data_IF_442651048473
#
_entry.id   IF_442651048473
#
_cell.length_a   1.000
_cell.length_b   1.000
_cell.length_c   1.000
_cell.angle_alpha   90.00
_cell.angle_beta   90.00
_cell.angle_gamma   90.00
#
_symmetry.space_group_name_H-M   'P 1'
#
loop_
_entity.id
_entity.type
_entity.pdbx_description
1 polymer ?
#
# COMPACT_ATOMS: atom_id res chain seq x y z
N UNK A 1 -4.88 0.89 -4.07
CA UNK A 1 -4.46 0.72 -2.73
C UNK A 1 -3.88 1.78 -2.01
N UNK A 2 -4.54 1.47 -1.00
CA UNK A 2 -4.04 3.18 0.36
C UNK A 2 -3.51 2.21 1.18
N UNK A 3 -2.31 3.15 1.27
CA UNK A 3 -1.27 3.12 2.50
C UNK A 3 -2.10 1.96 3.96
N UNK A 4 -3.33 2.97 4.48
CA UNK A 4 -4.04 2.16 5.42
C UNK A 4 -4.09 1.12 5.35
N UNK A 5 -4.90 0.25 4.35
CA UNK A 5 -5.12 -1.20 3.68
C UNK A 5 -3.99 -1.98 4.35
N UNK A 6 -2.43 -1.38 3.34
CA UNK A 6 -1.46 -2.22 3.43
C UNK A 6 -0.88 -2.16 4.77
N UNK A 7 -0.88 -1.21 6.10
CA UNK A 7 -0.66 -1.04 7.03
C UNK A 7 -1.33 -2.09 8.00
N UNK A 8 -2.95 -1.89 7.80
CA UNK A 8 -3.60 -2.76 8.52
C UNK A 8 -3.37 -4.71 8.29
N UNK A 9 -3.40 -4.48 6.80
CA UNK A 9 -3.04 -6.37 6.40
C UNK A 9 -1.44 -6.73 6.39
N UNK A 10 -0.67 -5.76 6.66
CA UNK A 10 1.25 -6.17 7.09
C UNK A 10 0.51 -6.24 8.79
N UNK A 11 -0.01 -5.70 9.64
CA UNK A 11 -0.63 -5.90 10.67
C UNK A 11 -0.82 -6.96 11.28
N UNK A 12 -1.78 -6.60 10.52
CA UNK A 12 -2.33 -8.83 10.81
C UNK A 12 -1.51 -9.80 10.52
N UNK A 13 -0.77 -9.68 9.51
CA UNK A 13 0.40 -10.90 9.19
C UNK A 13 1.39 -10.73 10.14
N UNK A 14 1.73 -9.66 10.34
CA UNK A 14 2.54 -10.05 11.58
C UNK A 14 2.44 -10.45 13.01
N UNK A 15 0.84 -10.34 13.51
CA UNK A 15 0.51 -10.95 14.55
C UNK A 15 0.08 -12.20 14.51
N UNK A 16 -0.30 -12.64 12.99
CA UNK A 16 -0.85 -14.07 12.44
C UNK A 16 0.45 -15.08 13.04
N UNK A 17 1.69 -14.52 12.35
CA UNK A 17 3.20 -14.84 12.27
C UNK A 17 3.54 -14.80 14.01
N UNK A 18 3.20 -14.06 14.59
CA UNK A 18 3.54 -13.78 16.00
C UNK A 18 2.96 -15.24 16.63
N UNK A 19 1.90 -15.29 17.03
CA UNK A 19 0.67 -16.23 16.93
C UNK A 19 0.73 -17.47 16.62
N UNK A 20 1.41 -18.05 15.61
CA UNK A 20 1.85 -19.31 14.98
C UNK A 20 3.19 -19.54 15.72
N UNK A 21 4.22 -18.61 15.80
CA UNK A 21 5.33 -18.86 16.54
C UNK A 21 5.04 -19.52 17.73
N UNK A 22 4.52 -18.74 18.62
CA UNK A 22 4.28 -19.23 19.81
C UNK A 22 3.38 -20.65 20.21
N UNK A 23 2.54 -20.81 19.04
CA UNK A 23 1.74 -22.11 18.78
C UNK A 23 3.07 -23.42 18.45
N UNK A 24 3.38 -22.93 17.41
CA UNK A 24 5.06 -23.79 17.07
C UNK A 24 5.64 -24.13 18.42
N UNK A 25 5.99 -23.72 19.05
CA UNK A 25 7.29 -23.64 20.37
C UNK A 25 6.31 -24.63 21.22
N UNK A 26 4.54 -24.59 21.45
CA UNK A 26 3.98 -25.15 22.10
C UNK A 26 4.03 -26.46 21.96
N UNK A 27 4.06 -26.34 20.26
CA UNK A 27 4.13 -27.51 20.09
C UNK A 27 5.26 -28.73 19.93
N UNK A 28 6.02 -27.48 20.20
CA UNK A 28 7.84 -28.64 20.10
C UNK A 28 7.66 -28.68 21.64
N UNK A 29 7.65 -28.48 22.68
CA UNK A 29 7.58 -28.56 24.03
C UNK A 29 6.43 -29.94 24.55
N UNK A 30 5.13 -30.23 23.61
CA UNK A 30 4.47 -30.91 23.80
C UNK A 30 5.30 -32.35 22.96
N UNK A 31 5.77 -31.77 22.33
CA UNK A 31 6.61 -33.19 21.34
C UNK A 31 8.26 -33.65 21.97
N UNK A 32 8.60 -32.50 23.06
CA UNK A 32 9.96 -33.33 23.55
C UNK A 32 9.69 -34.26 24.80
N UNK A 33 8.40 -33.98 25.21
CA UNK A 33 7.66 -34.50 26.78
C UNK A 33 7.58 -35.78 25.69
N UNK A 34 6.55 -35.82 24.87
CA UNK A 34 6.77 -37.23 24.35
C UNK A 34 7.86 -38.06 23.56
N UNK A 35 8.57 -37.69 23.40
CA UNK A 35 10.33 -38.15 22.68
C UNK A 35 10.84 -38.45 24.25
N UNK A 36 10.56 -37.80 25.59
CA UNK A 36 11.14 -38.38 26.55
C UNK A 36 10.60 -39.62 27.10
N UNK A 37 9.18 -39.44 27.13
CA UNK A 37 8.42 -40.51 27.90
C UNK A 37 8.62 -41.77 26.79
N UNK A 38 8.85 -41.41 25.63
CA UNK A 38 8.93 -43.12 24.88
C UNK A 38 9.97 -43.19 24.96
N UNK A 39 11.20 -42.39 24.92
CA UNK A 39 12.85 -42.30 25.10
C UNK A 39 12.63 -43.25 26.20
N UNK A 40 11.99 -43.08 28.06
CA UNK A 40 11.94 -43.80 29.06
C UNK A 40 11.60 -45.13 28.49
N UNK A 41 10.48 -45.25 28.31
CA UNK A 41 9.50 -46.86 27.66
C UNK A 41 10.29 -47.75 27.39
N UNK A 42 11.18 -46.96 26.45
CA UNK A 42 11.94 -47.90 25.28
C UNK A 42 13.41 -48.30 26.31
N UNK A 43 14.25 -47.20 27.42
CA UNK A 43 15.00 -47.77 27.99
C UNK A 43 14.42 -48.79 29.29
N UNK A 44 12.87 -48.85 29.45
CA UNK A 44 12.32 -50.19 29.62
C UNK A 44 11.58 -51.02 29.25
N UNK A 45 11.68 -51.43 27.91
CA UNK A 45 11.75 -52.47 26.94
C UNK A 45 10.40 -52.25 26.43
N UNK A 46 9.45 -51.46 27.08
CA UNK A 46 7.98 -51.17 26.63
C UNK A 46 7.51 -50.75 25.38
N UNK A 47 8.51 -50.01 24.26
CA UNK A 47 7.98 -49.95 22.97
C UNK A 47 9.67 -49.87 22.35
N UNK A 48 9.43 -49.76 20.92
CA UNK A 48 10.86 -50.07 20.35
C UNK A 48 11.21 -48.84 19.91
N UNK A 49 12.97 -48.93 19.54
CA UNK A 49 13.22 -47.78 19.17
C UNK A 49 12.66 -46.78 17.61
N UNK A 50 11.84 -47.96 16.87
CA UNK A 50 11.72 -47.10 15.63
C UNK A 50 10.32 -45.74 16.06
N UNK A 51 9.65 -46.37 17.39
CA UNK A 51 8.44 -45.22 17.99
C UNK A 51 9.57 -44.27 18.73
N UNK A 52 10.59 -44.26 18.95
CA UNK A 52 11.56 -43.33 19.68
C UNK A 52 12.06 -42.08 18.34
N UNK A 53 12.63 -42.97 16.92
CA UNK A 53 13.16 -42.46 16.21
C UNK A 53 11.78 -41.69 15.26
N UNK A 54 10.39 -42.16 14.97
CA UNK A 54 9.38 -41.30 14.47
C UNK A 54 9.09 -39.93 15.61
N UNK A 55 8.85 -40.40 16.81
CA UNK A 55 9.24 -39.34 17.83
C UNK A 55 9.70 -37.77 17.30
N UNK A 56 11.17 -38.23 17.53
CA UNK A 56 12.40 -38.13 17.12
C UNK A 56 12.10 -36.95 15.83
N UNK A 57 11.75 -37.96 14.65
CA UNK A 57 11.58 -37.25 13.54
C UNK A 57 10.79 -36.20 13.59
N UNK A 58 9.51 -36.41 14.12
CA UNK A 58 8.39 -34.95 13.98
C UNK A 58 8.41 -34.04 14.90
N UNK A 59 9.43 -33.95 16.44
CA UNK A 59 10.06 -32.82 16.71
C UNK A 59 10.58 -32.06 15.39
N UNK A 60 11.62 -32.89 15.41
CA UNK A 60 12.63 -31.67 14.43
C UNK A 60 12.05 -31.48 13.05
N UNK A 61 10.95 -31.71 12.40
CA UNK A 61 10.13 -31.62 11.47
C UNK A 61 9.14 -30.17 11.65
N UNK A 62 9.07 -29.87 13.19
CA UNK A 62 8.40 -29.23 13.60
C UNK A 62 9.15 -28.09 14.53
N UNK A 63 10.34 -28.60 14.92
CA UNK A 63 11.06 -27.32 14.88
C UNK A 63 11.62 -26.50 13.30
N UNK A 64 12.31 -27.38 12.25
CA UNK A 64 12.41 -26.81 11.31
C UNK A 64 11.72 -26.02 10.45
N UNK A 65 10.46 -26.08 10.83
CA UNK A 65 9.36 -24.70 10.31
C UNK A 65 9.35 -23.59 10.77
N UNK A 66 10.39 -23.57 12.24
CA UNK A 66 10.28 -22.46 13.15
C UNK A 66 11.06 -21.12 12.61
N UNK A 67 12.04 -21.42 11.56
CA UNK A 67 13.02 -20.03 11.17
C UNK A 67 12.11 -19.85 10.23
N UNK A 68 11.03 -20.59 9.04
CA UNK A 68 10.83 -20.21 8.22
C UNK A 68 9.12 -18.76 8.61
N UNK A 69 8.77 -19.24 10.18
CA UNK A 69 7.75 -18.19 10.50
C UNK A 69 8.11 -17.07 11.46
N UNK A 70 9.13 -17.42 11.60
CA UNK A 70 10.31 -15.74 12.48
C UNK A 70 10.71 -15.38 10.59
N UNK A 71 11.16 -15.55 9.43
CA UNK A 71 11.00 -14.88 8.35
C UNK A 71 9.92 -14.31 8.25
N UNK A 72 8.83 -14.82 8.25
CA UNK A 72 7.34 -14.43 8.02
C UNK A 72 7.31 -12.64 8.89
N UNK A 73 7.36 -13.12 9.54
CA UNK A 73 7.26 -12.02 11.04
C UNK A 73 8.15 -11.02 10.63
N UNK A 74 9.69 -11.26 10.36
CA UNK A 74 10.28 -10.07 9.93
C UNK A 74 10.32 -9.52 8.60
N UNK A 75 10.01 -10.04 7.58
CA UNK A 75 9.25 -9.45 6.74
C UNK A 75 8.27 -8.85 6.78
N UNK A 76 7.09 -9.03 7.37
CA UNK A 76 6.08 -8.17 7.86
C UNK A 76 6.53 -7.01 8.82
N UNK A 77 6.83 -7.08 9.32
CA UNK A 77 7.45 -6.17 10.34
C UNK A 77 8.44 -4.96 9.73
N UNK A 78 9.27 -5.39 8.58
CA UNK A 78 10.05 -4.75 7.87
C UNK A 78 9.34 -3.84 6.84
N UNK A 79 8.32 -4.61 6.35
CA UNK A 79 7.18 -3.81 5.18
C UNK A 79 6.18 -2.41 6.38
N UNK A 80 6.47 -3.35 7.60
CA UNK A 80 5.30 -2.02 8.61
C UNK A 80 6.17 -0.46 8.63
N UNK A 81 7.82 -0.80 8.78
CA UNK A 81 8.35 0.26 9.02
C UNK A 81 8.67 0.73 7.85
N UNK A 82 8.51 0.64 6.82
CA UNK A 82 8.52 1.43 5.56
C UNK A 82 7.52 2.36 5.79
N UNK A 83 6.29 0.94 5.44
CA UNK A 83 4.99 2.30 5.49
C UNK A 83 4.53 3.41 6.67
N UNK A 84 5.50 3.30 7.47
CA UNK A 84 5.41 4.42 8.78
C UNK A 84 6.37 5.28 8.90
N UNK A 85 7.33 4.93 7.92
CA UNK A 85 9.06 5.80 7.47
C UNK A 85 9.62 5.70 8.79
N UNK A 86 9.85 4.33 9.61
CA UNK A 86 10.53 4.14 10.33
C UNK A 86 11.70 3.31 10.74
N UNK A 87 12.96 3.22 10.84
CA UNK A 87 13.78 2.54 10.98
C UNK A 87 13.58 0.98 11.23
N UNK A 88 13.55 0.23 10.51
CA UNK A 88 13.05 -1.71 10.92
C UNK A 88 13.42 -1.94 12.56
N UNK A 89 14.53 -1.44 13.14
CA UNK A 89 14.54 -1.76 14.33
C UNK A 89 13.96 -0.89 15.94
N UNK A 90 13.46 0.39 15.08
CA UNK A 90 12.61 1.62 15.69
C UNK A 90 10.81 1.05 15.97
N UNK A 91 10.82 0.38 15.19
CA UNK A 91 8.94 -0.19 15.18
C UNK A 91 8.88 -1.33 15.99
N UNK A 92 10.18 -1.86 16.57
CA UNK A 92 10.10 -3.09 17.61
C UNK A 92 9.22 -2.87 18.71
N UNK A 93 9.86 -1.47 19.24
CA UNK A 93 8.98 -0.97 21.14
C UNK A 93 8.00 -0.36 20.47
N UNK A 94 7.57 0.14 19.51
CA UNK A 94 5.77 0.53 18.69
C UNK A 94 4.98 -0.91 18.74
N UNK A 95 5.54 -2.23 18.53
CA UNK A 95 4.63 -3.08 18.45
C UNK A 95 4.53 -4.12 19.55
N UNK A 96 4.91 -3.85 20.98
CA UNK A 96 5.16 -4.48 22.33
C UNK A 96 4.58 -3.71 22.95
N UNK A 97 3.25 -3.29 22.94
CA UNK A 97 2.57 -3.02 23.94
C UNK A 97 2.12 -3.78 25.00
N UNK A 98 2.47 -2.77 26.61
CA UNK A 98 2.20 -3.43 27.39
C UNK A 98 1.10 -4.32 27.47
N UNK A 99 -0.46 -3.89 27.37
CA UNK A 99 -1.25 -4.91 26.70
C UNK A 99 -1.00 -6.14 25.97
N UNK A 100 -0.31 -6.12 25.06
CA UNK A 100 -0.48 -7.39 23.90
C UNK A 100 0.95 -7.85 24.95
N UNK A 101 1.80 -7.46 26.22
CA UNK A 101 2.43 -8.52 26.85
C UNK A 101 1.57 -9.43 27.70
N UNK A 102 0.65 -8.58 28.42
CA UNK A 102 -0.35 -9.19 29.34
C UNK A 102 -1.25 -9.71 28.47
N UNK A 103 -1.56 -9.95 27.15
CA UNK A 103 -2.53 -10.89 26.37
C UNK A 103 -1.65 -12.17 26.02
N UNK A 104 -0.31 -11.72 25.35
CA UNK A 104 0.88 -13.18 25.18
C UNK A 104 0.48 -14.08 26.67
N UNK A 105 1.14 -13.16 27.78
CA UNK A 105 1.30 -14.14 28.96
C UNK A 105 -0.20 -14.79 29.52
N UNK A 106 -1.77 -13.88 29.21
CA UNK A 106 -2.69 -14.56 29.16
C UNK A 106 -2.94 -16.05 28.72
N UNK A 107 -2.34 -15.78 26.71
CA UNK A 107 -2.37 -16.75 26.22
C UNK A 107 -1.29 -18.27 26.89
N UNK A 108 -0.14 -17.59 27.35
CA UNK A 108 0.52 -18.27 27.99
C UNK A 108 -0.33 -19.64 28.99
N UNK A 109 -0.76 -18.92 29.82
CA UNK A 109 -1.21 -19.17 31.32
C UNK A 109 -2.78 -19.93 30.67
N UNK A 110 -3.29 -19.49 29.76
CA UNK A 110 -4.80 -20.33 29.36
C UNK A 110 -4.35 -21.62 28.67
N UNK A 111 -3.20 -21.36 27.99
CA UNK A 111 -2.37 -23.19 26.96
C UNK A 111 -1.66 -23.82 27.59
N UNK A 112 -1.18 -22.93 28.92
CA UNK A 112 -0.21 -24.07 29.65
C UNK A 112 -0.50 -24.97 30.43
N UNK A 113 -2.48 -24.61 31.04
CA UNK A 113 -3.05 -25.84 31.83
C UNK A 113 -3.45 -27.07 30.73
N UNK A 114 -2.18 -27.84 31.21
CA UNK A 114 -2.60 -29.33 30.40
C UNK A 114 -3.79 -30.35 30.18
N UNK A 115 -4.75 -29.82 31.40
CA UNK A 115 -5.39 -30.54 32.17
C UNK A 115 -7.26 -30.25 31.34
N UNK A 116 -7.27 -29.24 31.13
CA UNK A 116 -8.91 -28.92 30.21
C UNK A 116 -8.98 -29.44 29.40
N UNK A 117 -9.63 -30.34 29.34
CA UNK A 117 -10.76 -30.54 27.50
C UNK A 117 -11.26 -28.99 26.91
N UNK A 118 -11.03 -28.80 26.23
CA UNK A 118 -11.81 -27.61 25.97
C UNK A 118 -12.86 -28.15 25.02
N UNK A 119 -14.25 -27.93 25.51
CA UNK A 119 -15.08 -27.80 24.52
C UNK A 119 -15.13 -26.77 23.17
N UNK A 120 -15.15 -26.78 22.07
CA UNK A 120 -14.90 -26.26 20.75
C UNK A 120 -15.66 -24.94 20.92
N UNK A 121 -15.85 -23.90 21.50
CA UNK A 121 -17.12 -23.16 21.27
C UNK A 121 -16.19 -22.05 21.89
N UNK A 122 -15.45 -20.99 22.54
CA UNK A 122 -14.62 -20.19 22.13
C UNK A 122 -13.13 -20.02 22.12
N UNK A 123 -13.07 -20.22 20.47
CA UNK A 123 -11.60 -20.02 20.01
C UNK A 123 -10.98 -18.92 19.61
N UNK A 124 -11.71 -17.69 20.15
CA UNK A 124 -11.38 -16.12 19.62
C UNK A 124 -11.18 -15.36 20.67
N UNK A 125 -11.45 -15.86 22.24
CA UNK A 125 -11.03 -14.75 23.39
C UNK A 125 -9.79 -14.60 23.52
N UNK A 126 -8.89 -15.25 22.94
CA UNK A 126 -7.64 -15.14 23.27
C UNK A 126 -6.33 -15.33 22.56
N UNK A 127 -6.75 -14.91 21.27
CA UNK A 127 -5.96 -14.66 20.04
C UNK A 127 -5.66 -13.07 19.86
N UNK A 128 -4.10 -12.96 19.44
CA UNK A 128 -3.18 -12.12 19.54
C UNK A 128 -3.88 -11.34 18.55
N UNK A 129 -4.33 -11.90 17.19
CA UNK A 129 -5.09 -11.14 16.08
C UNK A 129 -6.01 -10.98 16.13
N UNK A 130 -5.97 -9.29 15.59
CA UNK A 130 -7.18 -8.46 15.77
C UNK A 130 -7.99 -9.03 15.18
N UNK A 131 -9.50 -8.39 15.79
CA UNK A 131 -10.69 -9.59 15.55
C UNK A 131 -11.55 -8.23 14.16
N UNK A 132 -12.21 -8.46 13.17
CA UNK A 132 -12.85 -7.38 12.21
C UNK A 132 -13.80 -7.00 13.19
N UNK A 133 -14.30 -5.81 13.21
CA UNK A 133 -15.64 -5.65 13.91
C UNK A 133 -16.51 -6.11 12.86
N UNK A 134 -18.16 -6.66 13.53
CA UNK A 134 -19.32 -6.99 12.32
C UNK A 134 -19.59 -5.39 11.42
N UNK A 135 -19.58 -5.56 10.18
CA UNK A 135 -20.06 -5.06 9.47
C UNK A 135 -21.58 -5.36 8.75
N UNK A 136 -22.43 -3.93 9.22
CA UNK A 136 -23.49 -4.00 8.37
C UNK A 136 -23.95 -4.09 7.14
N UNK A 137 -24.65 -5.10 6.30
CA UNK A 137 -24.24 -5.34 4.89
C UNK A 137 -25.03 -4.69 4.09
N UNK A 138 -25.24 -3.80 4.62
CA UNK A 138 -25.99 -2.36 3.65
C UNK A 138 -24.89 -1.50 2.95
N UNK A 139 -25.04 -1.93 1.01
CA UNK A 139 -23.92 -1.20 0.54
C UNK A 139 -24.40 0.47 0.29
N UNK A 140 -24.77 1.07 1.18
CA UNK A 140 -24.86 2.24 0.30
C UNK A 140 -24.16 3.13 -1.15
N UNK A 141 -25.05 3.63 -2.18
CA UNK A 141 -24.59 3.93 -3.39
C UNK A 141 -23.46 5.14 -3.01
N UNK A 142 -23.56 6.07 -1.72
CA UNK A 142 -23.02 6.87 -1.64
C UNK A 142 -20.94 7.06 -1.62
N UNK A 143 -21.08 4.98 -1.07
CA UNK A 143 -19.39 4.50 -1.10
C UNK A 143 -19.01 4.73 -3.00
N UNK A 144 -19.49 5.25 -3.76
CA UNK A 144 -18.72 5.21 -4.50
C UNK A 144 -18.62 5.96 -5.24
N UNK A 145 -18.89 7.65 -4.44
CA UNK A 145 -18.52 9.08 -4.57
C UNK A 145 -17.62 9.13 -4.00
N UNK A 146 -16.81 8.62 -2.65
CA UNK A 146 -15.99 8.12 -1.53
C UNK A 146 -14.63 7.57 -2.18
N UNK A 147 -14.90 7.30 -3.20
CA UNK A 147 -14.00 6.11 -3.68
C UNK A 147 -12.75 7.73 -4.71
N UNK A 148 -10.93 7.83 -4.23
CA UNK A 148 -10.62 8.43 -5.25
C UNK A 148 -10.48 8.13 -6.20
N UNK A 149 -10.33 6.66 -6.68
CA UNK A 149 -10.07 6.08 -8.07
C UNK A 149 -10.60 6.63 -8.98
N UNK A 150 -12.06 6.65 -8.59
CA UNK A 150 -13.08 6.91 -9.68
C UNK A 150 -13.40 8.65 -9.68
N UNK A 151 -12.89 9.38 -8.64
CA UNK A 151 -12.82 10.81 -8.91
C UNK A 151 -11.71 11.30 -9.68
N UNK A 152 -10.52 10.27 -9.56
CA UNK A 152 -9.40 10.64 -10.32
C UNK A 152 -9.36 10.29 -11.98
N UNK A 153 -10.42 9.01 -12.33
CA UNK A 153 -10.57 8.62 -13.68
C UNK A 153 -11.56 9.79 -14.21
N UNK A 154 -12.53 10.10 -13.42
CA UNK A 154 -13.60 11.36 -13.76
C UNK A 154 -12.91 12.84 -14.50
N UNK A 155 -12.04 12.91 -13.38
CA UNK A 155 -11.42 14.36 -13.33
C UNK A 155 -10.02 14.26 -15.08
N UNK A 156 -9.41 12.98 -14.76
CA UNK A 156 -8.75 12.38 -16.51
C UNK A 156 -9.87 12.46 -17.93
N UNK A 157 -11.06 12.04 -17.40
CA UNK A 157 -11.92 12.12 -18.89
C UNK A 157 -12.10 13.68 -18.99
N UNK A 158 -12.59 14.39 -18.01
CA UNK A 158 -12.98 15.58 -17.99
C UNK A 158 -11.55 16.72 -18.80
N UNK A 159 -10.19 16.32 -18.30
CA UNK A 159 -9.05 16.82 -19.35
C UNK A 159 -8.94 16.43 -20.21
N UNK A 160 -9.57 14.84 -21.06
CA UNK A 160 -9.28 14.46 -22.00
C UNK A 160 -10.49 15.37 -22.90
N UNK A 161 -11.91 15.31 -22.31
CA UNK A 161 -12.60 15.97 -23.00
C UNK A 161 -12.46 17.67 -23.44
N UNK A 162 -11.77 18.46 -22.06
CA UNK A 162 -10.97 19.60 -22.96
C UNK A 162 -10.24 19.70 -23.73
N UNK A 163 -8.97 18.92 -23.95
CA UNK A 163 -8.23 18.79 -25.10
C UNK A 163 -9.00 18.42 -26.15
N UNK A 164 -9.90 17.96 -26.37
CA UNK A 164 -11.29 17.48 -27.67
C UNK A 164 -11.30 18.97 -27.97
N UNK A 165 -11.98 19.55 -27.01
CA UNK A 165 -12.70 20.72 -27.41
C UNK A 165 -11.72 21.80 -27.82
N UNK A 166 -10.12 22.14 -27.19
CA UNK A 166 -9.02 22.75 -27.76
C UNK A 166 -8.75 22.41 -29.02
N UNK A 167 -8.39 20.88 -29.68
CA UNK A 167 -8.50 20.25 -31.22
C UNK A 167 -9.54 20.69 -32.01
N UNK A 168 -10.64 20.59 -31.79
CA UNK A 168 -11.94 21.48 -32.26
C UNK A 168 -11.63 22.76 -32.48
N UNK A 169 -11.11 23.84 -31.60
CA UNK A 169 -11.22 25.39 -31.77
C UNK A 169 -10.43 25.82 -32.76
N UNK A 170 -9.21 24.83 -33.34
CA UNK A 170 -8.30 24.60 -34.30
C UNK A 170 -9.34 24.68 -35.88
N UNK A 171 -10.03 24.38 -35.87
CA UNK A 171 -11.12 24.55 -37.06
C UNK A 171 -11.82 25.73 -37.11
N UNK A 172 -11.82 26.87 -36.36
CA UNK A 172 -12.41 27.57 -36.11
C UNK A 172 -11.40 29.32 -36.46
N UNK A 173 -11.60 30.35 -36.96
CA UNK A 173 -10.46 30.95 -36.98
C UNK A 173 -10.20 31.81 -35.81
N UNK A 174 -8.80 32.02 -35.34
CA UNK A 174 -8.37 32.26 -34.06
C UNK A 174 -8.20 33.99 -34.42
N UNK A 175 -8.68 34.41 -33.32
CA UNK A 175 -7.97 35.83 -33.38
C UNK A 175 -7.41 36.23 -32.35
N UNK A 176 -6.34 37.11 -32.29
CA UNK A 176 -5.27 37.44 -32.00
C UNK A 176 -5.09 39.50 -31.69
N UNK A 177 -5.26 39.28 -30.33
CA UNK A 177 -4.69 41.05 -30.37
C UNK A 177 -3.52 41.15 -29.61
N UNK A 178 -2.22 41.57 -30.88
CA UNK A 178 -1.29 42.27 -30.62
C UNK A 178 -1.03 43.84 -30.24
N UNK A 179 0.09 43.84 -29.17
CA UNK A 179 0.41 45.45 -28.90
C UNK A 179 1.33 44.87 -28.04
N UNK A 180 2.61 46.29 -29.04
CA UNK A 180 4.04 46.44 -28.42
C UNK A 180 3.84 47.83 -28.67
N UNK A 181 5.10 48.28 -27.24
CA UNK A 181 5.62 49.79 -27.00
C UNK A 181 6.54 49.21 -26.89
N UNK A 182 7.49 50.37 -27.99
CA UNK A 182 8.90 50.26 -27.90
C UNK A 182 9.74 51.66 -28.05
N UNK A 183 10.80 51.92 -27.97
CA UNK A 183 11.75 53.05 -28.08
C UNK A 183 12.65 52.61 -29.63
N UNK A 184 12.80 53.22 -30.64
CA UNK A 184 13.83 52.85 -31.71
C UNK A 184 14.39 54.27 -32.06
N UNK A 185 15.57 54.24 -31.72
CA UNK A 185 16.35 55.35 -32.49
C UNK A 185 17.49 55.36 -33.76
N UNK A 186 17.80 55.57 -35.01
CA UNK A 186 18.25 55.10 -35.59
C UNK A 186 19.44 56.46 -36.09
N UNK A 187 20.12 57.63 -35.08
CA UNK A 187 21.16 58.71 -34.78
C UNK A 187 22.51 57.87 -34.38
N UNK A 188 23.48 57.87 -35.21
CA UNK A 188 24.65 57.38 -33.89
C UNK A 188 25.37 58.40 -33.08
N UNK A 189 25.02 59.58 -32.87
CA UNK A 189 25.68 60.15 -31.73
C UNK A 189 25.28 61.80 -31.85
N UNK A 190 24.72 62.01 -30.38
CA UNK A 190 24.09 62.87 -29.94
C UNK A 190 22.86 62.64 -28.93
N UNK A 191 23.38 63.20 -27.63
CA UNK A 191 22.28 63.36 -26.15
C UNK A 191 20.71 64.47 -26.92
N UNK A 192 19.66 63.11 -26.74
CA UNK A 192 18.49 63.20 -26.61
C UNK A 192 17.92 61.64 -26.47
N UNK A 193 17.52 61.04 -25.50
CA UNK A 193 16.79 60.35 -25.13
C UNK A 193 15.47 60.98 -24.96
N UNK A 194 14.36 61.39 -26.24
CA UNK A 194 13.67 62.09 -25.97
C UNK A 194 12.30 61.08 -26.32
N UNK A 195 11.40 61.07 -25.05
CA UNK A 195 10.52 60.03 -24.99
C UNK A 195 9.35 60.23 -26.31
N UNK A 196 9.20 61.85 -26.96
CA UNK A 196 8.08 62.32 -28.02
C UNK A 196 8.65 61.49 -29.32
N UNK A 197 10.16 61.35 -29.89
CA UNK A 197 10.36 60.93 -30.88
C UNK A 197 10.99 59.53 -31.14
N UNK A 198 11.35 59.18 -30.04
CA UNK A 198 11.64 57.45 -30.54
C UNK A 198 10.64 56.48 -29.71
N UNK A 199 9.64 56.81 -29.29
CA UNK A 199 8.51 56.32 -28.81
C UNK A 199 7.80 55.07 -29.98
N UNK A 200 7.73 54.34 -29.84
CA UNK A 200 6.71 53.24 -31.14
C UNK A 200 5.53 52.76 -30.47
N UNK A 201 4.78 52.86 -30.83
CA UNK A 201 3.68 52.20 -30.71
C UNK A 201 2.88 51.22 -31.34
N UNK A 202 2.75 50.53 -31.62
CA UNK A 202 2.28 48.87 -32.17
C UNK A 202 1.24 48.27 -31.64
N UNK A 203 -0.06 48.04 -32.15
CA UNK A 203 -1.32 47.51 -31.88
C UNK A 203 -1.95 47.15 -33.36
N UNK A 204 -2.76 45.92 -33.07
CA UNK A 204 -3.50 45.49 -33.84
C UNK A 204 -4.05 44.37 -34.06
N UNK A 205 -4.85 43.85 -34.50
CA UNK A 205 -5.92 42.23 -34.51
C UNK A 205 -5.01 41.78 -35.66
N UNK A 206 -4.72 40.46 -34.76
CA UNK A 206 -4.17 39.36 -36.16
C UNK A 206 -5.29 38.39 -35.93
N UNK A 207 -5.42 37.58 -37.25
CA UNK A 207 -6.42 36.95 -37.58
C UNK A 207 -5.64 35.38 -38.51
N UNK A 208 -6.01 34.47 -37.60
CA UNK A 208 -5.76 33.26 -38.66
C UNK A 208 -6.36 31.87 -38.91
N UNK A 209 -6.61 31.91 -40.12
CA UNK A 209 -7.77 30.72 -40.73
C UNK A 209 -7.07 29.66 -41.77
N UNK A 210 -6.80 28.56 -40.71
CA UNK A 210 -6.23 27.34 -41.81
C UNK A 210 -7.03 26.53 -42.62
N UNK A 211 -7.17 27.10 -43.90
CA UNK A 211 -8.54 26.64 -45.02
C UNK A 211 -7.80 25.31 -45.56
N UNK A 212 -6.51 25.30 -45.86
CA UNK A 212 -6.14 24.52 -46.62
C UNK A 212 -5.35 23.11 -45.94
N UNK A 213 -5.32 23.21 -44.72
CA UNK A 213 -4.85 22.21 -43.85
C UNK A 213 -5.88 21.43 -42.83
N UNK A 214 -6.68 21.32 -43.70
CA UNK A 214 -7.82 20.72 -43.23
C UNK A 214 -7.70 19.15 -43.15
N UNK A 215 -6.62 18.66 -43.54
CA UNK A 215 -6.95 17.10 -43.73
C UNK A 215 -5.85 16.56 -42.52
N UNK A 216 -5.13 17.78 -42.06
CA UNK A 216 -3.88 18.06 -40.90
C UNK A 216 -4.43 17.76 -39.50
N UNK A 217 -5.52 19.01 -39.32
CA UNK A 217 -6.24 19.14 -38.30
C UNK A 217 -7.65 18.25 -38.36
N UNK A 218 -8.41 17.49 -38.99
CA UNK A 218 -8.98 17.25 -38.74
C UNK A 218 -8.15 15.54 -38.68
N UNK A 219 -7.06 15.26 -38.40
CA UNK A 219 -6.74 14.19 -38.35
C UNK A 219 -6.05 13.83 -37.03
N UNK A 220 -5.62 15.32 -36.38
CA UNK A 220 -5.11 15.62 -35.01
C UNK A 220 -6.76 15.53 -34.61
N UNK A 221 -7.49 15.79 -34.44
CA UNK A 221 -8.86 16.30 -33.76
C UNK A 221 -9.09 14.52 -33.38
N UNK A 222 -9.14 13.21 -34.80
CA UNK A 222 -9.53 12.02 -34.29
C UNK A 222 -8.25 11.16 -33.85
N UNK A 223 -7.40 12.00 -33.58
CA UNK A 223 -5.97 11.09 -33.11
C UNK A 223 -6.31 11.19 -31.33
N UNK A 224 -7.08 12.67 -31.20
CA UNK A 224 -7.35 13.23 -29.66
C UNK A 224 -8.61 12.11 -29.50
N UNK A 225 -9.47 12.21 -30.33
CA UNK A 225 -10.72 11.61 -29.66
C UNK A 225 -10.80 9.72 -29.43
N UNK A 226 -9.43 9.31 -30.18
CA UNK A 226 -8.90 7.95 -30.60
C UNK A 226 -8.18 7.19 -29.10
N UNK A 227 -7.64 8.53 -27.91
CA UNK A 227 -6.59 8.65 -26.90
C UNK A 227 -7.63 8.38 -25.52
#
# INVERSE_FOLDING_TARGET
MTITSEVARNYINFRTFQERMLLSRRNIQIQQRVVHITQVQYDSGNVTELDVQQAKSQLYTTKAALPSLKLGMMQARNALAVLLGVMPGEIVPMLESEQLKAKIDAYNIEYGRADTKRTMTDDNTESIVPTPPMLDASIDASLVMRRPDLQVAELLARAQSAKIGSAEAALYPSFSLFGSIGINSNTPSGSSFSFSDSLTLSAGPSFSWNIFQYGRIKNNVRLEDAR
#
